data_IF_670582221155
#
_entry.id   IF_670582221155
#
_cell.length_a   1.000
_cell.length_b   1.000
_cell.length_c   1.000
_cell.angle_alpha   90.00
_cell.angle_beta   90.00
_cell.angle_gamma   90.00
#
_symmetry.space_group_name_H-M   'P 1'
#
loop_
_entity.id
_entity.type
_entity.pdbx_description
1 polymer ?
#
# COMPACT_ATOMS: atom_id res chain seq x y z
N UNK A 1 -2.32 13.81 8.79
CA UNK A 1 -2.69 12.40 8.66
C UNK A 1 -3.65 12.22 7.42
N UNK A 2 -3.27 11.49 6.57
CA UNK A 2 -4.24 11.48 5.32
C UNK A 2 -5.08 10.61 5.65
N UNK A 3 -6.46 10.92 5.21
CA UNK A 3 -7.36 9.98 5.41
C UNK A 3 -7.48 9.40 5.42
N UNK A 4 -7.04 8.22 4.58
CA UNK A 4 -6.62 6.73 4.18
C UNK A 4 -5.97 5.94 4.69
N UNK A 5 -4.92 6.71 5.74
CA UNK A 5 -4.29 5.81 6.77
C UNK A 5 -4.92 5.36 7.76
N UNK A 6 -6.23 5.63 7.98
CA UNK A 6 -7.50 5.53 8.87
C UNK A 6 -7.92 3.89 8.88
N UNK A 7 -7.85 3.83 7.51
CA UNK A 7 -8.78 2.86 6.88
C UNK A 7 -7.74 1.36 7.42
N UNK A 8 -6.31 1.41 7.41
CA UNK A 8 -5.28 0.49 7.53
C UNK A 8 -5.23 -0.25 9.05
N UNK A 9 -6.01 -1.32 9.24
CA UNK A 9 -5.73 -1.73 11.03
C UNK A 9 -4.46 -2.32 11.16
N UNK A 10 -3.83 -2.12 12.74
CA UNK A 10 -2.51 -2.82 12.89
C UNK A 10 -2.38 -3.79 12.25
N UNK A 11 -3.24 -4.76 12.55
CA UNK A 11 -3.63 -6.27 11.83
C UNK A 11 -2.59 -6.44 10.07
N UNK A 12 -3.23 -5.05 9.69
CA UNK A 12 -3.08 -5.09 7.97
C UNK A 12 -1.48 -5.01 8.04
N UNK A 13 -1.12 -3.63 8.60
CA UNK A 13 -0.02 -3.39 8.46
C UNK A 13 1.09 -4.25 8.85
N UNK A 14 0.86 -5.11 9.62
CA UNK A 14 1.80 -6.31 9.99
C UNK A 14 1.80 -7.47 9.18
N UNK A 15 0.34 -7.57 8.38
CA UNK A 15 0.42 -8.70 7.00
C UNK A 15 1.31 -8.11 6.34
N UNK A 16 1.07 -6.79 5.61
CA UNK A 16 2.16 -6.49 4.81
C UNK A 16 3.37 -6.51 4.99
N UNK A 17 4.28 -6.27 6.66
CA UNK A 17 5.59 -5.90 7.01
C UNK A 17 5.86 -7.88 6.65
N UNK A 18 5.33 -8.74 7.11
CA UNK A 18 4.97 -10.05 6.72
C UNK A 18 5.51 -10.32 5.44
N UNK A 19 4.42 -10.02 4.49
CA UNK A 19 4.46 -10.43 3.51
C UNK A 19 5.64 -10.07 2.57
N UNK A 20 6.54 -8.30 2.99
CA UNK A 20 7.36 -8.32 2.74
C UNK A 20 8.76 -8.99 2.87
N UNK A 21 8.56 -8.88 4.04
CA UNK A 21 10.04 -9.88 4.89
C UNK A 21 10.19 -11.56 4.17
N UNK A 22 8.92 -12.22 4.17
CA UNK A 22 8.68 -13.60 3.19
C UNK A 22 8.95 -13.61 1.57
N UNK A 23 8.95 -12.38 1.37
CA UNK A 23 8.97 -12.21 -0.49
C UNK A 23 7.30 -12.77 -0.97
N UNK A 24 6.76 -12.30 0.10
CA UNK A 24 5.07 -12.85 -0.38
C UNK A 24 3.96 -11.66 -1.41
N UNK A 25 3.36 -11.90 -2.21
CA UNK A 25 2.98 -11.35 -3.09
C UNK A 25 1.44 -11.28 -2.39
N UNK A 26 0.92 -10.46 -1.68
CA UNK A 26 -0.53 -10.24 -1.26
C UNK A 26 -0.98 -9.08 -1.61
N UNK A 27 -2.20 -8.62 -1.48
CA UNK A 27 -3.23 -7.14 -1.81
C UNK A 27 -4.11 -7.30 -0.81
N UNK A 28 -4.58 -5.85 -0.01
CA UNK A 28 -5.35 -5.54 0.72
C UNK A 28 -6.24 -4.26 0.32
N UNK A 29 -7.59 -4.37 0.13
CA UNK A 29 -8.15 -3.01 -0.24
C UNK A 29 -9.23 -2.95 0.94
N UNK A 30 -9.57 -1.63 0.76
CA UNK A 30 -10.82 -0.62 1.49
C UNK A 30 -11.06 -0.12 0.79
N UNK A 31 -12.54 0.28 1.02
CA UNK A 31 -13.65 1.47 0.75
C UNK A 31 -13.82 2.38 1.85
N UNK A 32 -13.77 3.38 1.47
CA UNK A 32 -14.54 4.40 2.72
C UNK A 32 -15.44 5.41 1.63
N UNK A 33 -16.50 4.69 1.99
CA UNK A 33 -17.96 5.06 0.73
C UNK A 33 -18.13 7.02 0.92
N UNK A 34 -17.98 7.08 2.30
CA UNK A 34 -18.40 8.35 2.89
C UNK A 34 -17.53 9.59 2.08
N UNK A 35 -16.24 9.10 1.31
CA UNK A 35 -15.17 9.67 1.50
C UNK A 35 -14.57 9.37 -0.36
N UNK A 36 -15.44 9.19 -0.91
CA UNK A 36 -15.77 8.23 -2.36
C UNK A 36 -14.54 7.59 -2.78
N UNK A 37 -13.89 7.24 -1.61
CA UNK A 37 -12.39 6.53 -1.50
C UNK A 37 -11.79 5.16 -1.70
N UNK A 38 -11.61 4.38 -2.43
CA UNK A 38 -11.00 3.11 -2.60
C UNK A 38 -9.50 3.25 -2.98
N UNK A 39 -9.04 2.42 -1.93
CA UNK A 39 -7.49 1.87 -1.47
C UNK A 39 -7.08 0.62 -1.54
N UNK A 40 -6.08 0.21 -2.40
CA UNK A 40 -5.55 -0.69 -2.63
C UNK A 40 -4.02 -0.76 -2.32
N UNK A 41 -3.40 -2.05 -1.23
CA UNK A 41 -2.07 -1.65 -0.99
C UNK A 41 -1.70 -3.03 -0.92
N UNK A 42 -0.74 -3.63 -2.03
CA UNK A 42 -0.23 -4.22 -2.75
C UNK A 42 1.38 -5.30 -2.53
N UNK A 43 1.70 -6.08 -2.12
CA UNK A 43 3.05 -6.26 -1.90
C UNK A 43 3.85 -6.59 -3.68
N UNK A 44 4.65 -6.50 -3.69
CA UNK A 44 4.94 -6.85 -4.97
C UNK A 44 6.88 -7.40 -5.81
N UNK A 45 7.16 -8.33 -6.35
CA UNK A 45 8.55 -8.54 -6.67
C UNK A 45 9.41 -6.70 -7.28
N UNK A 46 10.31 -6.57 -7.06
CA UNK A 46 10.56 -5.17 -7.31
C UNK A 46 11.49 -5.86 -8.50
N UNK A 47 11.71 -4.72 -9.53
CA UNK A 47 12.66 -5.07 -10.51
C UNK A 47 14.32 -4.93 -10.02
N UNK A 48 14.88 -5.22 -10.53
CA UNK A 48 16.34 -5.10 -10.58
C UNK A 48 17.03 -3.72 -10.17
N UNK A 49 15.87 -2.72 -11.10
CA UNK A 49 16.47 -1.32 -10.87
C UNK A 49 16.29 -0.91 -9.39
N UNK A 50 15.49 -1.68 -8.27
CA UNK A 50 15.61 -1.26 -6.85
C UNK A 50 16.30 -2.12 -6.10
N UNK A 51 16.68 -1.57 -5.12
CA UNK A 51 17.82 -2.03 -4.26
C UNK A 51 17.12 -2.56 -3.24
N UNK A 52 16.33 -2.95 -3.22
CA UNK A 52 15.30 -4.57 -2.14
C UNK A 52 14.62 -5.12 -3.05
N UNK A 53 13.96 -6.23 -2.36
CA UNK A 53 13.99 -7.31 -3.61
C UNK A 53 11.96 -7.84 -3.61
N UNK A 54 11.29 -6.55 -2.97
CA UNK A 54 9.85 -6.42 -2.99
C UNK A 54 9.61 -5.34 -2.68
N UNK A 55 8.34 -4.27 -2.82
CA UNK A 55 7.93 -3.35 -3.11
C UNK A 55 6.56 -2.76 -2.70
N UNK A 56 6.13 -2.15 -1.94
CA UNK A 56 4.88 -1.71 -1.40
C UNK A 56 4.18 -0.76 -2.90
N UNK A 57 2.64 -1.68 -3.13
CA UNK A 57 2.23 -0.33 -4.38
C UNK A 57 0.93 -0.04 -3.39
N UNK A 58 0.91 1.40 -3.37
CA UNK A 58 -0.36 2.10 -3.09
C UNK A 58 -1.32 2.15 -4.02
N UNK A 59 -2.26 1.88 -4.44
CA UNK A 59 -3.75 2.48 -5.52
C UNK A 59 -4.55 3.50 -4.64
N UNK A 60 -4.74 4.66 -5.38
CA UNK A 60 -6.08 4.93 -4.87
C UNK A 60 -7.08 5.35 -5.96
N UNK A 61 -8.03 5.33 -6.13
CA UNK A 61 -8.78 5.63 -6.88
C UNK A 61 -10.16 6.70 -6.29
N UNK A 62 -10.35 8.07 -7.04
CA UNK A 62 -11.09 8.83 -6.31
C UNK A 62 -12.21 9.14 -7.45
N UNK A 63 -12.98 9.60 -7.47
CA UNK A 63 -14.00 10.09 -8.83
C UNK A 63 -13.14 10.74 -9.64
N UNK A 64 -12.93 10.38 -10.79
CA UNK A 64 -12.07 10.75 -11.88
C UNK A 64 -10.98 11.02 -11.72
N UNK A 65 -10.34 10.33 -11.33
CA UNK A 65 -9.01 9.62 -10.66
C UNK A 65 -8.47 8.67 -9.81
N UNK A 66 -7.20 8.21 -10.61
CA UNK A 66 -6.40 6.82 -10.42
C UNK A 66 -5.21 7.53 -10.26
N UNK A 67 -4.56 7.16 -8.74
CA UNK A 67 -3.32 7.26 -8.67
C UNK A 67 -2.68 6.14 -7.83
N UNK A 68 -1.42 6.09 -8.55
CA UNK A 68 -0.37 4.81 -8.18
C UNK A 68 1.53 5.40 -7.16
N UNK A 69 1.40 4.37 -6.30
CA UNK A 69 2.93 4.85 -6.04
C UNK A 69 3.71 3.87 -4.90
N UNK A 70 4.46 3.39 -5.56
CA UNK A 70 5.41 2.34 -4.87
C UNK A 70 6.51 3.10 -3.77
N UNK A 71 6.46 2.30 -3.11
CA UNK A 71 7.08 2.55 -1.63
C UNK A 71 8.39 1.03 -1.73
N UNK A 72 9.76 1.42 -1.04
CA UNK A 72 10.66 0.24 -0.50
C UNK A 72 10.37 -0.38 0.67
N UNK A 73 8.86 0.14 1.64
CA UNK A 73 8.30 -0.80 2.81
C UNK A 73 7.00 0.12 3.21
N UNK A 74 6.70 0.04 4.13
CA UNK A 74 5.06 0.22 4.85
C UNK A 74 5.49 1.74 5.25
N UNK A 75 6.31 1.82 6.07
CA UNK A 75 7.13 2.77 6.74
C UNK A 75 7.16 3.62 5.82
N UNK A 76 7.63 3.85 4.54
CA UNK A 76 7.68 4.39 3.47
C UNK A 76 6.72 4.93 2.89
N UNK A 77 5.82 3.97 3.14
CA UNK A 77 3.86 4.37 2.73
C UNK A 77 3.44 5.27 3.37
N UNK A 78 3.76 4.87 4.92
CA UNK A 78 2.85 5.61 5.92
C UNK A 78 3.39 6.76 5.94
N UNK A 79 4.81 7.05 6.06
CA UNK A 79 5.33 8.44 6.08
C UNK A 79 5.43 9.28 4.55
N UNK A 80 5.00 8.81 3.64
CA UNK A 80 5.33 9.22 2.18
C UNK A 80 4.20 9.79 1.54
N UNK A 81 3.51 11.32 3.08
CA UNK A 81 3.01 12.68 2.84
C UNK A 81 3.22 12.68 4.28
#
# INVERSE_FOLDING_TARGET
MSGWTSLLTAGDLEELREALRRGWVTSLEWEAPALRLRVRVSTQRAASVWSVPMLVRLERWTPGQYSTQLFDSVEAMLDGY
#
